data_IF_493921915415
#
_entry.id   IF_493921915415
#
_cell.length_a   1.000
_cell.length_b   1.000
_cell.length_c   1.000
_cell.angle_alpha   90.00
_cell.angle_beta   90.00
_cell.angle_gamma   90.00
#
_symmetry.space_group_name_H-M   'P 1'
#
loop_
_entity.id
_entity.type
_entity.pdbx_description
1 polymer ?
#
# COMPACT_ATOMS: atom_id res chain seq x y z
N UNK A 1 29.08 7.37 20.78
CA UNK A 1 27.46 7.26 20.60
C UNK A 1 26.94 6.96 21.60
N UNK A 2 25.85 7.44 22.55
CA UNK A 2 25.34 7.08 23.60
C UNK A 2 24.03 6.09 22.59
N UNK A 3 23.71 4.70 23.22
CA UNK A 3 22.38 4.02 23.14
C UNK A 3 21.13 5.02 23.00
N UNK A 4 20.47 5.00 21.61
CA UNK A 4 18.87 5.92 21.46
C UNK A 4 18.52 5.33 22.78
N UNK A 5 17.41 6.16 23.31
CA UNK A 5 16.36 5.41 23.95
C UNK A 5 15.78 4.63 23.92
N UNK A 6 15.25 4.43 22.42
CA UNK A 6 14.36 2.63 21.81
C UNK A 6 15.71 2.08 21.29
N UNK A 7 16.78 1.56 21.71
CA UNK A 7 17.59 0.48 21.11
C UNK A 7 17.15 -0.08 20.02
N UNK A 8 17.28 -0.91 18.99
CA UNK A 8 16.72 -1.81 18.42
C UNK A 8 18.17 -3.15 17.71
N UNK A 9 17.68 -4.32 18.52
CA UNK A 9 19.06 -5.12 18.30
C UNK A 9 18.81 -5.91 16.94
N UNK A 10 17.96 -5.94 16.22
CA UNK A 10 18.15 -5.86 14.92
C UNK A 10 18.68 -5.00 14.14
N UNK A 11 18.68 -3.62 14.11
CA UNK A 11 19.10 -2.49 13.40
C UNK A 11 20.71 -2.71 13.82
N UNK A 12 21.09 -2.85 15.20
CA UNK A 12 22.77 -3.17 15.37
C UNK A 12 23.79 -4.31 14.56
N UNK A 13 22.39 -5.45 14.78
CA UNK A 13 23.15 -6.78 14.29
C UNK A 13 23.34 -5.89 12.48
N UNK A 14 22.40 -5.42 11.45
CA UNK A 14 22.76 -5.12 10.40
C UNK A 14 23.72 -4.17 10.10
N UNK A 15 23.84 -3.43 11.12
CA UNK A 15 24.89 -1.93 11.20
C UNK A 15 26.11 -2.93 11.24
N UNK A 16 26.04 -4.40 12.24
CA UNK A 16 27.63 -4.72 12.27
C UNK A 16 27.67 -5.77 10.97
N UNK A 17 27.07 -6.36 10.38
CA UNK A 17 27.26 -6.88 8.70
C UNK A 17 27.79 -5.85 8.03
N UNK A 18 26.76 -4.65 7.59
CA UNK A 18 27.64 -3.65 6.91
C UNK A 18 28.81 -3.56 7.22
N UNK A 19 29.14 -2.66 8.50
CA UNK A 19 31.02 -2.82 8.63
C UNK A 19 31.39 -3.81 8.66
N UNK A 20 30.88 -5.19 8.83
CA UNK A 20 32.10 -6.59 8.00
C UNK A 20 32.36 -5.95 6.69
N UNK A 21 31.29 -5.83 5.93
CA UNK A 21 31.47 -5.77 4.47
C UNK A 21 32.54 -4.61 3.97
N UNK A 22 32.74 -3.59 4.87
CA UNK A 22 33.53 -2.52 4.96
C UNK A 22 35.23 -2.76 5.56
N UNK A 23 35.17 -3.54 6.51
CA UNK A 23 36.62 -3.79 7.18
C UNK A 23 37.31 -5.20 5.94
N UNK A 24 36.38 -6.20 5.59
CA UNK A 24 36.86 -7.28 4.37
C UNK A 24 37.34 -6.50 3.35
N UNK A 25 37.24 -5.30 2.84
CA UNK A 25 37.32 -4.41 2.18
C UNK A 25 39.03 -4.17 2.26
N UNK A 26 39.41 -3.83 3.22
CA UNK A 26 41.20 -3.84 3.95
C UNK A 26 41.87 -4.71 4.43
N UNK A 27 40.77 -5.69 4.97
CA UNK A 27 41.54 -6.98 5.88
C UNK A 27 40.21 -7.77 5.48
N UNK A 28 40.74 -9.23 4.39
CA UNK A 28 39.90 -10.12 3.74
C UNK A 28 39.35 -11.05 5.01
N UNK A 29 40.38 -11.31 6.16
CA UNK A 29 40.38 -12.39 7.62
C UNK A 29 39.27 -11.46 8.79
N UNK A 30 38.75 -10.69 8.28
CA UNK A 30 37.71 -10.22 9.56
C UNK A 30 36.62 -10.79 9.32
N UNK A 31 36.39 -11.03 10.81
CA UNK A 31 35.80 -12.02 11.33
C UNK A 31 33.79 -10.75 11.73
N UNK A 32 32.84 -11.69 12.06
CA UNK A 32 31.90 -10.61 12.40
C UNK A 32 31.53 -10.43 13.85
N UNK A 33 32.84 -11.01 14.29
CA UNK A 33 33.44 -10.30 16.00
C UNK A 33 33.82 -9.37 15.91
N UNK A 34 34.52 -9.29 15.13
CA UNK A 34 35.39 -7.51 14.81
C UNK A 34 34.31 -6.81 14.53
N UNK A 35 33.57 -6.85 13.88
CA UNK A 35 32.85 -5.67 13.32
C UNK A 35 31.50 -5.42 14.44
N UNK A 36 30.93 -6.67 15.25
CA UNK A 36 30.30 -6.67 16.33
C UNK A 36 31.07 -5.97 17.77
N UNK A 37 32.35 -6.60 18.06
CA UNK A 37 33.19 -5.46 18.96
C UNK A 37 33.56 -3.80 18.45
N UNK A 38 33.63 -3.63 17.12
CA UNK A 38 33.12 -2.51 16.88
C UNK A 38 31.95 -1.46 16.91
N UNK A 39 31.11 -2.27 16.64
CA UNK A 39 29.30 -1.48 16.69
C UNK A 39 29.54 -1.30 18.58
N UNK A 40 29.69 -2.33 19.36
CA UNK A 40 29.82 -2.28 20.54
C UNK A 40 30.39 -0.98 21.30
N UNK A 41 31.94 -0.96 20.69
CA UNK A 41 33.01 0.16 21.21
C UNK A 41 31.95 1.73 20.87
N UNK A 42 31.68 1.93 19.60
CA UNK A 42 31.13 2.87 19.27
C UNK A 42 30.13 3.08 19.93
N UNK A 43 29.14 2.37 20.87
CA UNK A 43 28.26 2.82 21.65
C UNK A 43 28.36 2.86 23.47
N UNK A 44 29.85 2.76 23.18
CA UNK A 44 30.10 2.70 24.68
C UNK A 44 30.30 1.79 25.39
N UNK A 45 29.77 0.44 24.94
CA UNK A 45 29.51 -0.68 25.76
C UNK A 45 31.50 -1.54 25.18
N UNK A 46 31.46 -2.62 26.02
CA UNK A 46 33.17 -2.68 26.32
C UNK A 46 33.46 -4.42 25.41
N UNK A 47 31.87 -4.99 24.91
CA UNK A 47 32.12 -6.38 24.49
C UNK A 47 30.69 -6.11 24.08
N UNK A 48 30.33 -6.70 22.56
CA UNK A 48 29.09 -7.31 22.00
C UNK A 48 27.98 -8.09 23.13
N UNK A 49 28.59 -8.84 24.05
CA UNK A 49 28.11 -9.65 25.19
C UNK A 49 27.26 -8.55 25.85
N UNK A 50 28.73 -7.96 26.41
CA UNK A 50 27.70 -6.54 27.18
C UNK A 50 27.21 -5.75 26.30
N UNK A 51 26.91 -4.81 25.44
CA UNK A 51 25.84 -4.39 24.57
C UNK A 51 24.83 -4.96 24.09
N UNK A 52 24.82 -6.28 24.01
CA UNK A 52 23.38 -7.29 23.97
C UNK A 52 22.75 -7.08 25.47
N UNK A 53 23.47 -7.19 26.57
CA UNK A 53 23.10 -7.02 27.69
C UNK A 53 22.10 -6.20 27.98
N UNK A 54 23.02 -4.54 28.10
CA UNK A 54 22.72 -3.35 28.11
C UNK A 54 21.26 -3.35 27.95
N UNK A 55 21.05 -3.63 26.33
CA UNK A 55 20.23 -3.07 25.33
C UNK A 55 18.95 -4.27 26.00
N UNK A 56 19.33 -5.60 26.59
CA UNK A 56 18.14 -6.78 27.34
C UNK A 56 17.51 -6.10 28.39
N UNK A 57 19.01 -4.97 29.07
CA UNK A 57 18.39 -4.38 30.23
C UNK A 57 17.34 -3.48 30.15
N UNK A 58 17.80 -2.32 29.09
CA UNK A 58 17.26 -1.25 28.57
C UNK A 58 15.50 -1.49 28.24
N UNK A 59 15.52 -2.95 27.81
CA UNK A 59 14.12 -3.37 27.38
C UNK A 59 13.57 -4.53 28.44
N UNK A 60 14.60 -5.02 29.63
CA UNK A 60 13.52 -6.06 30.71
C UNK A 60 13.35 -5.06 31.75
N UNK A 61 12.08 -5.86 31.93
CA UNK A 61 10.79 -4.50 32.93
C UNK A 61 9.58 -4.10 32.15
N UNK A 62 9.96 -3.75 30.78
CA UNK A 62 8.51 -3.45 29.87
C UNK A 62 8.06 -4.69 29.62
N UNK A 63 6.84 -5.03 30.35
CA UNK A 63 6.28 -6.05 29.30
C UNK A 63 6.02 -5.65 27.52
N UNK A 64 5.68 -6.66 26.99
CA UNK A 64 5.27 -6.75 25.38
C UNK A 64 4.77 -5.22 25.18
N UNK A 65 5.60 -4.48 24.37
CA UNK A 65 5.52 -2.81 24.27
C UNK A 65 4.13 -2.64 24.63
N UNK A 66 3.55 -1.97 25.11
CA UNK A 66 2.09 -1.43 25.21
C UNK A 66 1.76 -0.87 24.00
N UNK A 67 2.32 -0.31 23.43
CA UNK A 67 2.08 -0.32 22.13
C UNK A 67 2.02 -1.46 21.20
N UNK A 68 2.88 -2.20 21.03
CA UNK A 68 2.79 -3.27 20.53
C UNK A 68 1.32 -4.27 20.61
N UNK A 69 1.21 -4.22 21.88
CA UNK A 69 -0.36 -5.17 22.59
C UNK A 69 -1.52 -3.66 22.25
N UNK A 70 -1.47 -2.89 22.15
CA UNK A 70 -2.29 -2.01 21.86
C UNK A 70 -2.88 -2.44 20.34
N UNK A 71 -1.73 -2.04 19.51
CA UNK A 71 -1.85 -2.44 17.71
C UNK A 71 -2.34 -3.97 17.71
N UNK A 72 -1.41 -4.55 18.59
CA UNK A 72 -2.33 -6.66 18.20
C UNK A 72 -3.69 -6.08 18.59
N UNK A 73 -4.25 -5.80 20.03
CA UNK A 73 -5.52 -5.21 20.16
C UNK A 73 -6.43 -4.88 19.08
N UNK A 74 -6.38 -3.82 18.46
CA UNK A 74 -6.41 -3.25 17.28
C UNK A 74 -6.55 -4.14 15.95
N UNK A 75 -5.64 -4.71 15.94
CA UNK A 75 -5.87 -5.38 14.73
C UNK A 75 -6.94 -7.44 15.25
N UNK A 76 -7.22 -7.20 16.42
CA UNK A 76 -7.44 -8.30 16.94
C UNK A 76 -9.01 -7.72 16.97
N UNK A 77 -9.69 -6.28 16.56
CA UNK A 77 -11.10 -5.87 16.99
C UNK A 77 -11.39 -6.07 18.21
N UNK A 78 -10.18 -6.39 19.21
CA UNK A 78 -10.89 -6.26 20.67
C UNK A 78 -11.16 -5.14 21.37
N UNK A 79 -12.43 -4.62 21.43
CA UNK A 79 -12.77 -3.38 21.73
C UNK A 79 -12.50 -2.88 23.64
N UNK A 80 -12.69 -4.38 24.48
CA UNK A 80 -12.77 -3.90 25.56
C UNK A 80 -10.99 -3.84 25.54
N UNK A 81 -9.86 -5.18 25.27
CA UNK A 81 -8.41 -4.53 25.74
C UNK A 81 -7.86 -3.23 25.45
N UNK A 82 -8.63 -2.96 24.04
CA UNK A 82 -8.32 -1.22 23.49
C UNK A 82 -8.30 -0.54 24.45
N UNK A 83 -9.63 -0.47 25.36
CA UNK A 83 -10.52 0.49 26.21
C UNK A 83 -9.89 0.44 27.49
N UNK A 84 -9.23 -1.12 27.87
CA UNK A 84 -8.58 -0.72 29.08
C UNK A 84 -7.19 -0.57 28.71
N UNK A 85 -6.32 -0.77 27.94
CA UNK A 85 -5.44 -0.37 27.92
C UNK A 85 -4.99 1.58 27.51
N UNK A 86 -5.89 1.81 26.72
CA UNK A 86 -5.92 3.53 26.81
C UNK A 86 -6.56 3.51 27.98
N UNK A 87 -6.99 3.32 29.15
CA UNK A 87 -7.58 3.65 30.56
C UNK A 87 -5.97 3.86 31.33
N UNK A 88 -5.31 2.76 31.22
CA UNK A 88 -4.22 2.50 32.06
C UNK A 88 -3.21 3.64 31.28
N UNK A 89 -3.64 3.98 30.11
CA UNK A 89 -1.81 4.46 29.69
C UNK A 89 -2.65 5.22 28.28
N UNK A 90 -3.48 6.61 28.81
CA UNK A 90 -4.08 7.62 28.06
C UNK A 90 -3.25 8.34 26.66
N UNK A 91 -1.61 8.27 27.23
CA UNK A 91 -1.02 8.33 25.92
C UNK A 91 -0.52 7.45 25.07
N UNK A 92 -0.82 6.42 24.92
CA UNK A 92 -0.70 5.80 23.65
C UNK A 92 -2.01 5.40 22.82
N UNK A 93 -3.09 6.35 22.83
CA UNK A 93 -3.97 6.78 22.24
C UNK A 93 -3.28 7.23 20.40
N UNK A 94 -1.99 7.91 20.87
CA UNK A 94 -1.15 8.61 19.66
C UNK A 94 0.04 8.08 19.81
N UNK A 95 0.55 6.89 20.60
CA UNK A 95 1.50 6.65 19.98
C UNK A 95 2.10 5.76 19.18
N UNK A 96 3.07 5.43 18.11
CA UNK A 96 3.47 5.02 16.99
C UNK A 96 4.13 3.65 17.44
N UNK A 97 3.75 2.85 16.77
CA UNK A 97 4.68 1.47 16.69
C UNK A 97 5.98 1.53 15.89
N UNK A 98 6.78 0.88 15.59
CA UNK A 98 8.00 0.23 14.95
C UNK A 98 7.95 0.85 13.57
N UNK A 99 6.53 1.11 12.65
CA UNK A 99 6.19 1.41 11.23
C UNK A 99 5.42 2.73 11.47
N UNK A 100 5.52 3.40 12.72
CA UNK A 100 5.69 4.89 12.80
C UNK A 100 3.72 5.34 12.72
N UNK A 101 3.29 4.07 12.73
CA UNK A 101 1.76 3.67 12.61
C UNK A 101 0.90 4.96 14.21
N UNK A 102 -0.24 4.77 13.95
CA UNK A 102 -0.79 5.57 15.35
C UNK A 102 -2.08 4.40 15.26
N UNK A 103 -2.74 4.59 16.65
CA UNK A 103 -3.94 3.65 17.04
C UNK A 103 -4.95 3.34 15.71
N UNK A 104 -5.58 4.85 15.93
CA UNK A 104 -6.32 5.09 14.62
C UNK A 104 -6.11 5.05 12.90
N UNK A 105 -4.66 5.15 12.79
CA UNK A 105 -4.15 4.80 11.28
C UNK A 105 -4.16 2.89 11.36
N UNK A 106 -3.90 2.35 12.37
CA UNK A 106 -3.99 0.27 12.96
C UNK A 106 -5.44 0.29 12.47
N UNK A 107 -6.50 1.30 13.27
CA UNK A 107 -7.66 0.40 12.92
C UNK A 107 -8.47 1.11 12.03
N UNK A 108 -7.79 1.68 10.87
CA UNK A 108 -8.21 1.45 9.43
C UNK A 108 -7.65 0.76 8.65
N UNK A 109 -6.36 0.30 9.09
CA UNK A 109 -5.82 -0.51 7.96
C UNK A 109 -6.20 -1.80 8.22
N UNK A 110 -6.64 -2.27 9.55
CA UNK A 110 -7.08 -3.64 9.98
C UNK A 110 -8.83 -4.00 9.75
N UNK A 111 -9.34 -2.48 8.94
CA UNK A 111 -10.60 -2.46 8.91
C UNK A 111 -11.28 -2.21 10.29
N UNK A 112 -10.79 -1.71 10.89
CA UNK A 112 -11.78 -1.79 12.19
C UNK A 112 -12.90 -0.74 12.87
N UNK A 113 -13.79 -0.56 11.86
CA UNK A 113 -14.25 0.61 11.87
C UNK A 113 -15.18 1.02 13.36
N UNK A 114 -15.95 -0.17 13.89
CA UNK A 114 -16.26 -0.36 15.71
C UNK A 114 -15.23 0.08 16.32
N UNK A 115 -14.04 0.02 16.15
CA UNK A 115 -13.03 0.88 17.30
C UNK A 115 -12.64 2.14 17.28
N UNK A 116 -13.11 3.02 16.21
CA UNK A 116 -13.32 4.34 15.74
C UNK A 116 -13.47 5.57 16.75
N UNK A 117 -14.34 5.06 17.21
CA UNK A 117 -15.51 5.61 18.12
C UNK A 117 -14.72 5.56 19.65
N UNK A 118 -14.22 4.39 20.15
CA UNK A 118 -13.48 4.35 21.11
C UNK A 118 -12.02 5.31 21.28
N UNK A 119 -11.85 5.19 19.97
CA UNK A 119 -9.70 5.66 20.05
C UNK A 119 -10.23 7.14 19.83
N UNK A 120 -11.19 7.63 19.15
CA UNK A 120 -11.77 9.03 19.59
C UNK A 120 -11.95 9.83 20.29
N UNK A 121 -12.91 9.24 21.20
CA UNK A 121 -13.35 9.38 22.26
C UNK A 121 -12.21 9.48 23.90
N UNK A 122 -10.80 8.41 23.25
CA UNK A 122 -10.23 8.63 24.36
C UNK A 122 -8.66 9.27 23.83
N UNK A 123 -8.91 10.60 23.02
CA UNK A 123 -7.89 11.30 22.53
C UNK A 123 -6.96 10.72 21.42
N UNK A 124 -6.85 9.53 20.51
CA UNK A 124 -6.76 9.64 19.43
C UNK A 124 -7.04 10.93 18.24
N UNK A 125 -6.05 11.27 17.74
CA UNK A 125 -5.83 12.12 16.51
C UNK A 125 -6.04 12.08 15.43
N UNK A 126 -7.24 12.16 14.68
CA UNK A 126 -7.42 11.81 13.49
C UNK A 126 -6.52 12.44 12.23
N UNK A 127 -5.64 13.71 12.60
CA UNK A 127 -4.98 14.21 11.67
C UNK A 127 -3.55 13.79 11.72
N UNK A 128 -3.27 13.22 12.70
CA UNK A 128 -1.63 12.56 12.48
C UNK A 128 -1.27 11.22 11.41
N UNK A 129 0.14 11.67 10.60
CA UNK A 129 0.13 10.76 9.38
C UNK A 129 0.81 9.63 9.52
N UNK A 130 0.64 8.81 9.00
CA UNK A 130 1.05 7.93 8.42
C UNK A 130 2.48 7.85 8.18
N UNK A 131 3.90 7.26 8.37
CA UNK A 131 5.31 8.19 8.85
C UNK A 131 5.74 7.77 7.32
N UNK A 132 4.92 7.18 6.26
CA UNK A 132 5.35 6.95 4.92
C UNK A 132 4.40 7.49 4.10
N UNK A 133 3.58 7.93 4.49
CA UNK A 133 2.25 8.64 3.22
C UNK A 133 2.25 10.18 3.91
N UNK A 134 0.99 10.75 3.29
CA UNK A 134 0.92 12.36 4.27
C UNK A 134 -0.72 11.95 4.43
N UNK A 135 -1.12 10.51 4.68
CA UNK A 135 -2.55 10.30 4.81
C UNK A 135 -2.32 10.38 6.29
N UNK A 136 -3.45 11.39 6.30
CA UNK A 136 -3.96 10.84 7.62
C UNK A 136 -5.51 9.63 8.13
N UNK A 137 -5.41 9.30 9.03
CA UNK A 137 -6.64 8.27 8.80
C UNK A 137 -7.87 8.53 8.28
N UNK A 138 -8.44 9.74 7.89
CA UNK A 138 -9.44 9.29 6.51
C UNK A 138 -8.90 9.35 5.57
N UNK A 139 -8.09 9.99 5.51
CA UNK A 139 -7.50 9.95 3.51
C UNK A 139 -7.00 8.85 3.58
N UNK A 140 -6.26 7.86 4.34
CA UNK A 140 -5.53 6.69 4.25
C UNK A 140 -6.74 5.61 4.12
N UNK A 141 -7.99 5.79 4.63
CA UNK A 141 -9.31 5.01 4.48
C UNK A 141 -9.92 4.51 3.26
N UNK A 142 -9.65 5.84 2.11
CA UNK A 142 -10.02 5.89 1.07
C UNK A 142 -9.34 4.95 0.06
N UNK A 143 -7.77 4.86 -0.35
CA UNK A 143 -7.58 4.27 -1.09
C UNK A 143 -7.49 2.28 -0.68
N UNK A 144 -7.49 2.44 0.40
CA UNK A 144 -7.96 0.79 0.72
C UNK A 144 -9.30 0.63 1.13
N UNK A 145 -10.27 1.25 0.57
CA UNK A 145 -11.57 1.22 0.88
C UNK A 145 -11.85 0.68 2.37
N UNK A 146 -11.70 1.37 3.05
CA UNK A 146 -12.10 1.27 4.61
C UNK A 146 -12.78 2.06 4.46
N UNK A 147 -14.37 2.45 3.79
CA UNK A 147 -15.28 2.87 3.52
C UNK A 147 -16.12 3.22 4.97
N UNK A 148 -16.40 1.85 5.85
CA UNK A 148 -16.91 2.55 7.20
C UNK A 148 -15.80 2.85 8.57
N UNK A 149 -14.62 2.84 8.27
CA UNK A 149 -13.75 3.60 8.95
C UNK A 149 -13.50 4.88 8.95
N UNK A 150 -13.76 5.08 7.53
CA UNK A 150 -14.33 6.73 6.99
C UNK A 150 -15.02 7.39 7.77
N UNK A 151 -16.54 6.70 7.11
CA UNK A 151 -17.64 7.17 8.18
C UNK A 151 -17.70 7.79 9.30
N UNK A 152 -17.17 6.15 9.73
CA UNK A 152 -17.00 6.40 11.81
C UNK A 152 -16.09 7.80 12.19
N UNK A 153 -14.97 8.31 11.33
CA UNK A 153 -14.48 9.31 11.33
C UNK A 153 -14.80 10.24 11.24
N UNK A 154 -16.08 10.73 10.24
CA UNK A 154 -16.99 11.90 9.83
C UNK A 154 -17.33 11.58 11.13
N UNK A 155 -18.53 10.63 11.08
CA UNK A 155 -19.25 10.64 12.01
C UNK A 155 -19.10 11.19 13.93
N UNK A 156 -17.87 10.91 13.81
CA UNK A 156 -17.01 11.46 15.04
C UNK A 156 -16.95 13.06 14.67
N UNK A 157 -16.85 13.69 14.13
CA UNK A 157 -16.31 14.92 13.66
C UNK A 157 -15.54 16.10 12.85
N UNK A 158 -14.32 14.40 12.16
CA UNK A 158 -13.34 14.77 11.47
C UNK A 158 -14.03 15.41 10.05
N UNK A 159 -13.89 16.07 9.62
CA UNK A 159 -14.04 17.04 8.68
C UNK A 159 -13.23 16.53 7.17
N UNK A 160 -13.61 15.73 6.18
CA UNK A 160 -13.56 15.66 4.89
C UNK A 160 -13.21 16.81 3.96
N UNK A 161 -11.94 16.39 3.49
CA UNK A 161 -11.23 17.59 2.34
C UNK A 161 -11.68 17.36 1.39
N UNK A 162 -11.24 17.61 -0.10
CA UNK A 162 -11.76 17.70 -1.61
C UNK A 162 -11.43 15.56 -1.58
N UNK A 163 -10.35 15.58 -1.21
CA UNK A 163 -9.73 14.19 -1.83
C UNK A 163 -10.53 12.85 -1.11
N UNK A 164 -10.45 13.47 0.23
CA UNK A 164 -11.48 12.32 0.95
C UNK A 164 -13.23 12.19 0.64
N UNK A 165 -13.63 13.57 0.66
CA UNK A 165 -14.85 13.53 0.46
C UNK A 165 -15.32 12.89 -1.13
N UNK A 166 -14.29 13.19 -2.16
CA UNK A 166 -14.74 12.62 -3.68
C UNK A 166 -14.77 10.94 -3.38
N UNK A 167 -13.22 10.04 -3.12
CA UNK A 167 -13.43 8.81 -2.27
C UNK A 167 -14.75 8.53 -1.67
N UNK A 168 -15.45 9.19 -1.08
CA UNK A 168 -16.68 9.01 0.03
C UNK A 168 -18.05 9.15 -0.90
N UNK A 169 -17.51 9.19 -1.74
CA UNK A 169 -19.14 9.90 -2.65
C UNK A 169 -19.55 10.94 -2.37
N UNK A 170 -19.58 11.57 -1.13
CA UNK A 170 -20.48 13.06 -1.23
C UNK A 170 -20.23 13.83 -1.76
N UNK A 171 -21.12 14.07 -3.27
CA UNK A 171 -20.80 14.75 -3.98
C UNK A 171 -21.53 16.38 -3.38
N UNK A 172 -22.02 16.66 -2.11
CA UNK A 172 -22.56 17.65 -1.50
C UNK A 172 -21.43 18.59 -1.08
N UNK A 173 -20.53 17.72 -0.71
CA UNK A 173 -19.68 18.41 0.27
C UNK A 173 -18.78 18.83 -0.75
N UNK A 174 -18.04 17.70 -2.19
CA UNK A 174 -17.66 17.77 -3.31
C UNK A 174 -17.67 19.67 -4.10
N UNK A 175 -18.97 19.22 -4.23
CA UNK A 175 -19.68 20.88 -5.07
C UNK A 175 -19.07 21.83 -3.81
N UNK A 176 -19.73 21.73 -2.90
CA UNK A 176 -19.00 23.22 -1.60
C UNK A 176 -17.54 23.37 -1.63
N UNK A 177 -16.69 22.65 -2.55
CA UNK A 177 -15.08 23.12 -2.53
C UNK A 177 -15.09 24.30 -3.76
N UNK A 178 -15.99 24.44 -4.71
CA UNK A 178 -15.62 24.83 -5.65
C UNK A 178 -16.57 26.41 -6.10
N UNK A 179 -16.23 27.31 -6.25
CA UNK A 179 -17.08 29.11 -6.39
C UNK A 179 -17.82 28.81 -7.21
N UNK A 180 -18.65 30.14 -7.29
CA UNK A 180 -19.40 30.27 -7.92
C UNK A 180 -18.62 30.13 -9.41
N UNK A 181 -17.68 30.61 -9.48
CA UNK A 181 -17.17 30.58 -11.01
C UNK A 181 -16.38 29.54 -11.02
N UNK A 182 -16.56 28.48 -10.20
CA UNK A 182 -16.19 26.90 -10.93
C UNK A 182 -14.97 26.88 -10.33
N UNK A 183 -14.21 27.58 -9.68
CA UNK A 183 -12.88 27.90 -9.51
C UNK A 183 -12.87 26.71 -7.75
N UNK A 184 -11.66 26.17 -7.28
CA UNK A 184 -11.81 25.44 -6.50
C UNK A 184 -11.07 26.15 -5.00
N UNK A 185 -11.77 26.27 -4.21
CA UNK A 185 -11.64 26.87 -3.10
C UNK A 185 -9.90 26.50 -2.55
N UNK A 186 -9.23 27.96 -2.01
CA UNK A 186 -7.70 27.93 -1.19
C UNK A 186 -8.33 26.40 0.13
N UNK A 187 -7.05 25.81 -0.15
CA UNK A 187 -6.99 24.76 1.28
C UNK A 187 -8.47 23.89 0.90
N UNK A 188 -8.93 23.65 -0.39
CA UNK A 188 -10.06 22.75 -0.33
C UNK A 188 -9.21 21.33 -0.34
N UNK A 189 -8.53 21.11 -0.25
CA UNK A 189 -7.93 19.92 -0.04
C UNK A 189 -6.09 19.92 0.77
N UNK A 190 -6.34 19.06 1.58
CA UNK A 190 -5.08 19.14 2.73
C UNK A 190 -3.86 18.00 2.69
N UNK A 191 -5.05 17.02 1.87
CA UNK A 191 -4.10 15.38 1.89
C UNK A 191 -4.30 14.83 -0.20
N UNK A 192 -4.15 14.14 -0.31
CA UNK A 192 -3.43 13.87 -1.65
C UNK A 192 -3.09 12.12 -1.88
N UNK A 193 -2.62 12.09 -3.13
CA UNK A 193 -2.15 10.92 -3.13
C UNK A 193 -0.67 11.01 -2.95
N UNK A 194 -0.27 9.71 -2.66
CA UNK A 194 1.28 9.73 -2.54
C UNK A 194 1.90 9.59 -3.70
N UNK A 195 2.20 11.00 -4.35
CA UNK A 195 3.12 10.59 -5.78
C UNK A 195 4.62 10.59 -5.73
N UNK A 196 5.51 10.29 -6.26
CA UNK A 196 6.91 10.32 -6.36
C UNK A 196 7.80 10.79 -7.70
N UNK A 197 8.54 11.51 -8.25
CA UNK A 197 9.09 12.38 -9.30
C UNK A 197 10.33 10.94 -9.77
N UNK A 198 10.60 10.78 -10.81
CA UNK A 198 11.71 10.12 -11.09
C UNK A 198 12.52 9.54 -10.53
N UNK A 199 13.46 10.51 -9.58
CA UNK A 199 14.46 10.72 -9.29
C UNK A 199 13.88 9.83 -7.86
N UNK A 200 12.79 9.57 -7.40
CA UNK A 200 12.12 8.36 -6.60
C UNK A 200 11.91 9.70 -4.94
N UNK A 201 12.06 10.88 -5.28
CA UNK A 201 11.58 12.12 -4.14
C UNK A 201 10.15 11.96 -4.64
N UNK A 202 9.83 12.42 -3.24
CA UNK A 202 8.34 12.80 -2.98
C UNK A 202 7.59 13.75 -3.41
N UNK A 203 6.52 13.72 -4.28
CA UNK A 203 6.15 14.97 -4.67
C UNK A 203 5.47 15.63 -3.50
N UNK A 204 5.05 17.28 -3.10
CA UNK A 204 4.02 17.29 -2.65
C UNK A 204 2.88 17.01 -2.53
N UNK A 205 1.72 16.68 -1.29
CA UNK A 205 0.53 16.56 -1.20
C UNK A 205 0.10 17.24 0.34
N UNK A 206 -1.17 17.93 -0.05
CA UNK A 206 -1.49 17.76 -1.29
C UNK A 206 -1.00 18.12 -2.39
N UNK A 207 -1.54 18.06 -4.01
CA UNK A 207 -0.44 18.96 -4.65
C UNK A 207 -0.55 20.21 -5.04
N UNK A 208 -0.24 21.06 -5.68
CA UNK A 208 0.38 22.54 -5.91
C UNK A 208 -0.55 23.16 -6.30
N UNK A 209 -1.22 22.62 -7.66
CA UNK A 209 -2.37 23.32 -8.48
C UNK A 209 -3.36 22.71 -8.93
N UNK A 210 -4.17 23.60 -8.85
CA UNK A 210 -6.12 23.04 -9.18
C UNK A 210 -6.03 22.01 -9.84
N UNK A 211 -5.66 22.28 -11.11
CA UNK A 211 -5.99 20.68 -11.97
C UNK A 211 -5.62 19.34 -10.90
N UNK A 212 -4.21 19.43 -10.45
CA UNK A 212 -3.59 18.12 -9.70
C UNK A 212 -4.44 17.82 -8.78
N UNK A 213 -4.88 18.89 -7.87
CA UNK A 213 -6.02 18.44 -6.83
C UNK A 213 -6.84 17.81 -7.24
N UNK A 214 -7.22 18.53 -7.97
CA UNK A 214 -8.74 17.97 -8.72
C UNK A 214 -8.67 16.51 -9.44
N UNK A 215 -7.57 16.19 -10.00
CA UNK A 215 -7.02 14.93 -10.44
C UNK A 215 -6.60 13.48 -9.25
N UNK A 216 -6.08 14.50 -8.41
CA UNK A 216 -5.98 13.55 -6.85
C UNK A 216 -7.30 12.87 -6.57
N UNK A 217 -8.40 14.05 -6.34
CA UNK A 217 -9.54 13.45 -5.61
C UNK A 217 -10.59 12.83 -7.06
N UNK A 218 -10.33 12.84 -7.99
CA UNK A 218 -10.76 12.12 -8.99
C UNK A 218 -10.22 11.01 -9.01
N UNK A 219 -8.88 10.28 -9.13
CA UNK A 219 -8.46 8.66 -8.94
C UNK A 219 -9.14 8.66 -7.31
N UNK A 220 -9.43 9.21 -6.58
CA UNK A 220 -10.03 8.70 -5.53
C UNK A 220 -11.54 8.08 -5.38
N UNK A 221 -12.17 9.08 -6.76
CA UNK A 221 -13.45 8.40 -6.56
C UNK A 221 -13.46 7.55 -7.74
N UNK A 222 -12.35 7.54 -8.58
CA UNK A 222 -12.00 6.36 -9.60
C UNK A 222 -11.94 4.88 -8.98
N UNK A 223 -11.55 5.18 -8.11
CA UNK A 223 -10.69 4.01 -7.85
C UNK A 223 -11.90 3.35 -6.86
N UNK A 224 -12.22 3.98 -5.68
CA UNK A 224 -13.73 3.76 -4.97
C UNK A 224 -14.96 3.57 -5.78
N UNK A 225 -15.41 3.70 -7.31
CA UNK A 225 -16.54 3.76 -7.68
C UNK A 225 -17.23 4.22 -7.61
N UNK A 226 -17.01 6.14 -7.44
CA UNK A 226 -17.72 7.25 -6.89
C UNK A 226 -18.50 7.80 -8.15
N UNK A 227 -19.33 7.01 -8.72
CA UNK A 227 -19.87 7.70 -10.35
C UNK A 227 -20.12 8.88 -10.27
N UNK A 228 -21.61 9.04 -8.81
CA UNK A 228 -21.72 10.50 -9.26
C UNK A 228 -20.54 11.72 -8.64
N UNK A 229 -19.67 10.90 -8.01
CA UNK A 229 -18.47 12.17 -7.45
C UNK A 229 -17.89 12.47 -8.95
N UNK A 230 -17.10 11.31 -9.65
CA UNK A 230 -16.57 11.31 -10.99
C UNK A 230 -17.25 12.19 -11.70
N UNK A 231 -18.17 11.92 -12.10
CA UNK A 231 -19.13 12.87 -12.96
C UNK A 231 -19.41 14.12 -12.70
N UNK A 232 -19.26 14.45 -10.97
CA UNK A 232 -19.04 16.21 -10.85
C UNK A 232 -18.07 16.81 -10.95
N UNK A 233 -16.62 16.02 -10.22
CA UNK A 233 -15.38 16.05 -10.98
C UNK A 233 -14.98 16.66 -12.68
N UNK A 234 -15.45 15.87 -13.00
CA UNK A 234 -15.04 15.22 -14.78
C UNK A 234 -15.68 17.20 -15.12
N UNK A 235 -16.95 17.46 -14.79
CA UNK A 235 -17.39 18.88 -15.39
C UNK A 235 -16.15 20.21 -14.71
N UNK A 236 -15.54 19.48 -14.15
CA UNK A 236 -14.23 20.43 -13.55
C UNK A 236 -13.17 21.18 -14.32
N UNK A 237 -12.97 20.33 -15.54
CA UNK A 237 -12.15 19.77 -16.46
C UNK A 237 -10.70 19.32 -16.20
N UNK A 238 -10.58 18.30 -15.17
CA UNK A 238 -8.95 17.82 -14.48
C UNK A 238 -8.50 17.38 -15.63
N UNK A 239 -7.02 17.47 -15.81
CA UNK A 239 -6.05 16.49 -16.42
C UNK A 239 -6.58 14.93 -16.77
N UNK A 240 -7.26 14.65 -17.91
CA UNK A 240 -7.31 12.70 -17.79
C UNK A 240 -6.06 11.93 -17.65
N UNK A 241 -4.84 12.63 -17.90
CA UNK A 241 -3.84 11.83 -17.95
C UNK A 241 -2.85 12.38 -16.95
N UNK A 242 -3.38 12.73 -15.86
CA UNK A 242 -2.50 13.29 -14.74
C UNK A 242 -2.55 11.80 -13.83
N UNK A 243 -1.51 11.54 -13.11
CA UNK A 243 -0.70 10.38 -12.63
C UNK A 243 -0.66 10.42 -11.31
N UNK A 244 -1.66 9.94 -10.75
CA UNK A 244 -1.70 9.78 -9.02
C UNK A 244 -0.78 8.33 -8.47
N UNK A 245 -1.01 8.36 -7.21
CA UNK A 245 -0.28 6.60 -6.57
C UNK A 245 -0.04 6.01 -7.93
N UNK A 246 1.07 5.42 -7.74
CA UNK A 246 1.83 4.56 -8.59
C UNK A 246 2.51 4.95 -9.73
N UNK A 247 2.06 6.57 -10.44
CA UNK A 247 2.17 6.67 -11.63
C UNK A 247 1.16 6.44 -12.20
N UNK A 248 -0.09 5.81 -12.40
CA UNK A 248 -1.17 5.22 -12.76
C UNK A 248 -2.32 6.39 -13.23
N UNK A 249 -2.68 6.76 -14.18
CA UNK A 249 -3.83 7.72 -14.28
C UNK A 249 -5.31 7.08 -13.50
N UNK A 250 -6.26 7.85 -13.36
CA UNK A 250 -7.53 7.49 -12.42
C UNK A 250 -8.24 6.76 -13.26
N UNK A 251 -8.01 6.49 -14.59
CA UNK A 251 -8.59 5.75 -15.86
C UNK A 251 -7.97 3.81 -15.18
N UNK A 252 -6.62 3.35 -15.28
CA UNK A 252 -6.32 2.92 -13.84
C UNK A 252 -6.59 2.69 -13.22
N UNK A 253 -7.35 3.35 -12.30
CA UNK A 253 -7.62 2.88 -11.28
C UNK A 253 -9.24 2.93 -10.92
N UNK A 254 -9.78 3.26 -12.07
CA UNK A 254 -10.92 2.93 -12.25
C UNK A 254 -11.19 1.54 -12.48
N UNK A 255 -10.49 0.78 -13.83
CA UNK A 255 -9.77 -0.72 -13.93
C UNK A 255 -9.94 -1.67 -12.84
N UNK A 256 -8.90 -0.98 -12.00
CA UNK A 256 -8.45 -1.29 -10.75
C UNK A 256 -9.77 -1.74 -9.90
N UNK A 257 -10.88 -0.85 -9.99
CA UNK A 257 -11.99 -0.47 -9.22
C UNK A 257 -12.77 -1.42 -9.31
N UNK A 258 -12.79 -1.79 -10.94
CA UNK A 258 -13.50 -3.19 -11.84
C UNK A 258 -15.09 -2.22 -11.44
N UNK A 259 -15.20 -0.95 -11.74
CA UNK A 259 -16.49 -0.02 -11.59
C UNK A 259 -16.51 0.22 -13.07
N UNK A 260 -17.85 -0.24 -13.56
CA UNK A 260 -17.85 0.16 -15.26
C UNK A 260 -19.04 1.02 -15.78
N UNK A 261 -19.46 2.08 -14.77
CA UNK A 261 -19.96 3.40 -14.79
C UNK A 261 -18.88 4.35 -14.96
N UNK A 262 -17.74 3.77 -13.88
CA UNK A 262 -16.78 5.07 -13.93
C UNK A 262 -15.76 4.84 -14.93
N UNK A 263 -15.91 3.61 -15.09
CA UNK A 263 -14.74 3.67 -16.80
C UNK A 263 -15.36 4.04 -18.45
N UNK A 264 -17.07 3.76 -18.08
CA UNK A 264 -17.62 4.88 -19.37
C UNK A 264 -17.52 6.12 -19.28
N UNK A 265 -17.45 6.59 -17.74
CA UNK A 265 -17.58 7.81 -18.00
C UNK A 265 -16.22 8.83 -18.31
N UNK A 266 -15.20 7.85 -18.17
CA UNK A 266 -13.60 8.68 -18.43
C UNK A 266 -13.77 8.36 -19.30
N UNK A 267 -13.56 7.17 -20.39
CA UNK A 267 -13.78 7.21 -21.63
C UNK A 267 -14.71 8.07 -22.65
N UNK A 268 -16.08 8.59 -22.11
CA UNK A 268 -16.43 9.23 -22.75
C UNK A 268 -16.22 10.98 -22.52
N UNK A 269 -15.13 11.13 -21.53
CA UNK A 269 -14.63 12.31 -21.17
C UNK A 269 -13.25 12.44 -22.09
N UNK A 270 -13.06 11.30 -22.65
CA UNK A 270 -11.67 11.41 -23.46
C UNK A 270 -10.19 10.83 -22.93
N UNK A 271 -10.70 10.42 -21.82
CA UNK A 271 -9.60 9.43 -20.99
C UNK A 271 -8.90 8.70 -22.38
N UNK A 272 -7.36 8.56 -22.38
CA UNK A 272 -6.74 8.11 -23.16
C UNK A 272 -6.38 6.46 -22.75
N UNK A 273 -6.92 5.71 -23.33
CA UNK A 273 -6.77 3.90 -22.93
C UNK A 273 -5.75 3.47 -23.70
N UNK A 274 -4.88 4.11 -24.32
CA UNK A 274 -3.30 3.87 -24.86
C UNK A 274 -2.62 3.93 -23.71
N UNK A 275 -2.18 5.17 -22.55
CA UNK A 275 -1.59 5.53 -21.79
C UNK A 275 -1.26 4.04 -21.05
N UNK A 276 0.44 4.13 -20.67
CA UNK A 276 0.41 2.90 -20.21
C UNK A 276 1.14 3.34 -18.53
N UNK A 277 1.01 3.04 -17.43
CA UNK A 277 1.50 2.98 -16.06
C UNK A 277 3.07 2.40 -16.40
N UNK A 278 4.18 3.29 -15.59
CA UNK A 278 5.27 3.32 -15.13
C UNK A 278 6.06 2.13 -14.60
N UNK A 279 4.73 1.68 -14.03
CA UNK A 279 5.45 -0.03 -13.09
C UNK A 279 5.16 -0.93 -13.75
N UNK A 280 4.29 -0.77 -14.51
CA UNK A 280 3.78 -1.85 -15.32
C UNK A 280 3.96 -2.38 -16.71
N UNK A 281 3.61 -1.08 -17.30
CA UNK A 281 3.46 -0.96 -18.40
C UNK A 281 2.47 -1.26 -19.37
N UNK A 282 1.28 -1.00 -18.71
CA UNK A 282 0.07 -1.85 -18.44
C UNK A 282 -1.22 -0.21 -19.22
N UNK A 283 -1.69 -1.11 -20.19
CA UNK A 283 -2.92 -0.12 -20.52
C UNK A 283 -3.70 -0.08 -19.24
N UNK A 284 -4.73 0.72 -19.27
CA UNK A 284 -5.60 1.26 -17.97
C UNK A 284 -6.55 -0.83 -17.65
N UNK A 285 -7.15 -1.31 -19.00
CA UNK A 285 -7.86 -2.23 -18.82
C UNK A 285 -6.88 -3.35 -18.53
N UNK A 286 -5.67 -3.37 -18.88
CA UNK A 286 -4.91 -4.69 -18.73
C UNK A 286 -4.41 -4.30 -16.82
N UNK A 287 -4.58 -3.13 -16.57
CA UNK A 287 -3.85 -2.88 -15.52
C UNK A 287 -4.72 -3.20 -13.96
N UNK A 288 -6.29 -3.04 -14.48
CA UNK A 288 -7.16 -3.62 -13.73
C UNK A 288 -6.90 -5.43 -13.37
N UNK A 289 -6.47 -5.75 -14.14
CA UNK A 289 -5.70 -7.43 -13.99
C UNK A 289 -4.12 -7.37 -13.18
N UNK A 290 -3.66 -6.80 -13.87
CA UNK A 290 -1.97 -7.31 -13.69
C UNK A 290 -1.65 -6.89 -12.71
N UNK A 291 -2.09 -5.99 -11.62
CA UNK A 291 -1.72 -5.34 -11.12
C UNK A 291 -2.08 -5.57 -9.47
N UNK A 292 -3.49 -6.23 -9.63
CA UNK A 292 -3.93 -7.13 -8.13
C UNK A 292 -3.27 -8.79 -8.06
N UNK A 293 -2.71 -9.17 -9.52
CA UNK A 293 -2.05 -10.68 -10.12
C UNK A 293 -0.99 -10.50 -9.09
N UNK A 294 0.23 -9.32 -9.81
CA UNK A 294 1.64 -8.66 -9.34
C UNK A 294 1.38 -8.72 -7.95
N UNK A 295 0.60 -8.07 -6.64
CA UNK A 295 0.05 -8.14 -5.67
C UNK A 295 0.24 -9.58 -4.74
N UNK A 296 -0.86 -9.76 -5.96
CA UNK A 296 -1.47 -11.25 -5.20
C UNK A 296 -2.99 -11.16 -4.50
N UNK A 297 -3.48 -10.19 -4.89
CA UNK A 297 -4.75 -9.54 -4.18
C UNK A 297 -6.10 -10.61 -5.04
N UNK A 298 -6.01 -11.86 -4.57
CA UNK A 298 -6.53 -12.80 -5.14
C UNK A 298 -8.43 -12.37 -5.08
N UNK A 299 -8.48 -11.83 -4.29
CA UNK A 299 -10.04 -11.15 -4.25
C UNK A 299 -10.36 -9.77 -5.23
N UNK A 300 -9.52 -9.31 -5.34
CA UNK A 300 -9.77 -9.03 -6.84
C UNK A 300 -9.57 -9.52 -8.18
N UNK A 301 -8.62 -10.42 -8.91
CA UNK A 301 -8.21 -11.01 -9.45
C UNK A 301 -9.69 -12.06 -9.75
N UNK A 302 -10.01 -12.88 -9.04
CA UNK A 302 -10.78 -13.94 -9.87
C UNK A 302 -12.56 -13.19 -9.63
N UNK A 303 -12.97 -12.29 -9.04
CA UNK A 303 -14.43 -11.44 -9.69
C UNK A 303 -14.16 -10.98 -11.40
N UNK A 304 -12.83 -10.24 -11.14
CA UNK A 304 -12.71 -9.49 -12.82
C UNK A 304 -12.17 -10.60 -13.67
N UNK A 305 -11.84 -11.70 -13.64
CA UNK A 305 -11.97 -12.57 -14.61
C UNK A 305 -13.20 -13.91 -15.00
N UNK A 306 -14.09 -13.27 -13.54
CA UNK A 306 -15.56 -14.27 -13.75
C UNK A 306 -16.02 -13.70 -14.66
N UNK A 307 -16.35 -11.95 -14.51
CA UNK A 307 -16.70 -11.06 -15.26
C UNK A 307 -16.34 -11.15 -17.16
N UNK A 308 -14.68 -11.02 -17.25
CA UNK A 308 -14.19 -11.03 -18.88
C UNK A 308 -12.92 -12.30 -18.24
N UNK A 309 -13.18 -13.39 -18.73
CA UNK A 309 -12.51 -14.39 -19.05
C UNK A 309 -11.14 -14.21 -19.88
N UNK A 310 -11.17 -13.47 -20.75
CA UNK A 310 -10.18 -13.09 -21.82
C UNK A 310 -9.21 -12.70 -21.22
N UNK A 311 -9.30 -11.85 -20.23
CA UNK A 311 -8.26 -10.88 -18.96
C UNK A 311 -7.29 -11.66 -18.72
N UNK A 312 -7.30 -12.89 -18.42
CA UNK A 312 -6.11 -13.42 -18.44
C UNK A 312 -5.25 -14.13 -19.53
N UNK A 313 -5.31 -13.89 -20.25
CA UNK A 313 -4.31 -13.72 -21.48
C UNK A 313 -4.14 -11.98 -22.14
N UNK A 314 -4.21 -11.15 -21.36
CA UNK A 314 -3.99 -9.99 -21.93
C UNK A 314 -2.74 -9.81 -21.58
N UNK A 315 -2.27 -8.56 -22.54
CA UNK A 315 -0.71 -8.41 -22.99
C UNK A 315 -0.45 -7.07 -22.25
N UNK A 316 1.17 -6.89 -21.85
CA UNK A 316 1.27 -5.68 -21.53
C UNK A 316 3.34 -6.00 -21.83
N UNK A 317 3.44 -4.58 -22.03
CA UNK A 317 5.01 -4.89 -21.66
C UNK A 317 5.95 -5.50 -21.34
N UNK A 318 5.87 -5.93 -20.02
CA UNK A 318 6.19 -6.84 -19.12
C UNK A 318 5.42 -8.14 -19.25
N UNK A 319 4.53 -8.58 -19.95
CA UNK A 319 4.09 -9.25 -20.34
C UNK A 319 2.48 -9.71 -19.30
N UNK A 320 1.61 -10.66 -19.67
CA UNK A 320 0.30 -10.99 -19.29
C UNK A 320 0.40 -11.25 -17.77
N UNK A 321 -0.66 -10.72 -17.06
CA UNK A 321 -1.05 -11.34 -15.51
C UNK A 321 -0.25 -12.27 -15.14
N UNK A 322 -0.41 -13.77 -15.86
CA UNK A 322 -0.01 -14.69 -15.48
C UNK A 322 1.88 -14.30 -15.11
N UNK A 323 2.41 -13.85 -15.68
CA UNK A 323 3.82 -13.41 -15.77
C UNK A 323 4.40 -12.57 -15.04
N UNK A 324 3.39 -11.56 -14.80
CA UNK A 324 3.46 -10.56 -13.30
C UNK A 324 3.61 -11.22 -12.00
N UNK A 325 1.64 -12.23 -11.68
CA UNK A 325 1.78 -12.91 -10.92
C UNK A 325 3.18 -14.40 -10.43
N UNK A 326 3.50 -14.74 -11.60
CA UNK A 326 4.70 -15.60 -11.35
C UNK A 326 6.03 -14.77 -11.38
N UNK A 327 6.43 -13.35 -11.40
CA UNK A 327 7.80 -12.48 -11.01
C UNK A 327 7.70 -11.73 -9.84
N UNK A 328 6.33 -12.32 -8.96
CA UNK A 328 6.19 -11.38 -7.94
C UNK A 328 5.89 -12.53 -6.33
N UNK A 329 5.70 -14.05 -7.25
CA UNK A 329 5.49 -14.67 -6.66
C UNK A 329 4.23 -15.27 -5.82
N UNK A 330 3.21 -14.67 -6.51
CA UNK A 330 1.91 -15.00 -6.14
C UNK A 330 0.91 -16.43 -6.28
N UNK A 331 1.46 -17.08 -5.68
CA UNK A 331 1.04 -18.33 -5.74
C UNK A 331 -0.44 -18.68 -5.77
N UNK A 332 -1.55 -18.03 -5.19
CA UNK A 332 -2.58 -18.11 -4.92
C UNK A 332 -3.45 -17.01 -6.52
N UNK A 333 -2.88 -16.19 -6.58
CA UNK A 333 -2.93 -15.24 -7.87
C UNK A 333 -2.60 -16.10 -9.45
N UNK A 334 -1.94 -16.69 -9.34
CA UNK A 334 -1.08 -17.90 -10.61
C UNK A 334 -2.22 -18.83 -10.41
N UNK A 335 -2.61 -19.48 -9.72
CA UNK A 335 -3.10 -20.58 -9.66
C UNK A 335 -4.78 -19.95 -9.97
N UNK A 336 -5.45 -18.92 -10.05
CA UNK A 336 -6.56 -18.48 -10.31
C UNK A 336 -6.48 -17.99 -11.37
N UNK A 337 -5.51 -17.55 -12.16
CA UNK A 337 -5.42 -17.34 -13.81
C UNK A 337 -4.79 -18.58 -14.73
N UNK A 338 -4.47 -19.27 -13.76
CA UNK A 338 -4.57 -21.15 -14.39
C UNK A 338 -6.00 -21.62 -14.41
N UNK A 339 -6.52 -21.51 -13.78
CA UNK A 339 -7.87 -21.71 -13.39
C UNK A 339 -9.09 -21.18 -14.94
N UNK A 340 -8.48 -20.12 -14.45
CA UNK A 340 -9.44 -18.86 -15.49
C UNK A 340 -8.62 -19.68 -16.87
N UNK A 341 -8.00 -20.07 -17.11
CA UNK A 341 -7.45 -20.91 -18.65
C UNK A 341 -6.07 -19.77 -19.25
N UNK A 342 -5.53 -19.50 -18.38
CA UNK A 342 -4.14 -18.74 -18.87
C UNK A 342 -2.85 -19.76 -19.39
N UNK A 343 -2.71 -19.38 -20.61
CA UNK A 343 -1.96 -20.12 -20.82
C UNK A 343 -0.32 -20.27 -20.92
N UNK A 344 0.04 -21.39 -19.67
CA UNK A 344 1.71 -20.77 -19.22
C UNK A 344 2.42 -20.90 -20.03
N UNK A 345 2.66 -21.36 -21.14
CA UNK A 345 3.58 -21.58 -22.66
C UNK A 345 3.40 -19.97 -23.37
N UNK A 346 2.80 -19.21 -23.20
CA UNK A 346 2.64 -18.06 -23.52
C UNK A 346 3.98 -17.50 -23.16
N UNK A 347 4.84 -16.90 -23.70
CA UNK A 347 5.88 -15.46 -23.67
C UNK A 347 5.75 -14.32 -24.08
N UNK A 348 5.93 -13.48 -22.66
CA UNK A 348 6.18 -11.97 -23.06
C UNK A 348 7.11 -11.85 -24.25
N UNK A 349 7.07 -10.05 -24.17
CA UNK A 349 7.92 -9.54 -25.80
C UNK A 349 9.51 -9.68 -25.15
N UNK A 350 10.24 -10.22 -24.33
CA UNK A 350 11.12 -10.82 -24.21
C UNK A 350 11.34 -11.99 -23.70
N UNK A 351 10.47 -13.13 -24.68
CA UNK A 351 10.66 -14.58 -25.16
C UNK A 351 11.06 -15.13 -23.53
N UNK A 352 10.33 -14.88 -22.54
CA UNK A 352 10.15 -15.31 -21.34
C UNK A 352 8.83 -15.81 -20.86
N UNK A 353 8.65 -17.32 -20.84
CA UNK A 353 7.13 -18.13 -20.50
C UNK A 353 7.29 -17.11 -19.15
N UNK A 354 6.18 -17.67 -18.12
CA UNK A 354 5.64 -17.01 -16.71
C UNK A 354 6.57 -18.27 -15.78
N UNK A 355 6.76 -19.15 -16.40
CA UNK A 355 7.82 -20.01 -15.49
C UNK A 355 9.21 -19.31 -15.32
N UNK A 356 9.98 -19.09 -16.46
CA UNK A 356 11.01 -18.64 -16.57
C UNK A 356 10.89 -17.77 -15.91
N UNK A 357 10.15 -16.31 -15.45
CA UNK A 357 9.77 -15.03 -14.76
C UNK A 357 10.00 -15.75 -13.50
N UNK A 358 9.83 -16.37 -13.08
CA UNK A 358 9.56 -17.06 -11.55
C UNK A 358 10.93 -18.02 -11.16
N UNK A 359 11.25 -18.82 -12.16
CA UNK A 359 12.80 -19.41 -11.81
C UNK A 359 13.73 -18.37 -11.86
N UNK A 360 13.78 -16.89 -12.16
CA UNK A 360 14.64 -16.11 -11.89
C UNK A 360 14.98 -15.52 -10.85
N UNK A 361 13.52 -16.24 -9.90
CA UNK A 361 13.84 -15.45 -8.59
C UNK A 361 13.59 -16.82 -8.02
N UNK A 362 14.48 -17.20 -7.40
CA UNK A 362 14.56 -18.60 -6.42
C UNK A 362 14.31 -18.34 -4.95
N UNK A 363 14.01 -17.21 -4.43
CA UNK A 363 14.09 -16.18 -2.90
C UNK A 363 12.38 -16.10 -2.90
N UNK A 364 11.50 -16.59 -4.02
CA UNK A 364 10.59 -16.13 -4.12
C UNK A 364 9.58 -17.43 -3.87
N UNK A 365 8.28 -17.33 -3.43
CA UNK A 365 7.53 -18.71 -3.48
C UNK A 365 6.68 -19.01 -4.56
N UNK A 366 6.44 -18.01 -5.32
CA UNK A 366 5.51 -18.64 -6.87
C UNK A 366 6.14 -19.36 -7.51
N UNK A 367 7.36 -19.53 -7.05
CA UNK A 367 8.35 -20.63 -8.20
C UNK A 367 7.54 -22.15 -7.99
N UNK A 368 7.17 -22.32 -6.61
CA UNK A 368 6.53 -23.80 -6.38
C UNK A 368 5.41 -23.60 -7.32
N UNK A 369 4.42 -22.97 -7.09
CA UNK A 369 2.90 -23.13 -7.59
C UNK A 369 3.03 -23.16 -9.29
N UNK A 370 3.99 -22.33 -10.10
CA UNK A 370 3.81 -22.81 -11.38
C UNK A 370 4.37 -24.05 -11.45
N UNK A 371 5.32 -24.33 -10.70
CA UNK A 371 6.07 -25.92 -11.20
C UNK A 371 5.31 -26.82 -10.57
N UNK A 372 4.39 -26.94 -9.60
CA UNK A 372 3.53 -27.98 -9.44
C UNK A 372 2.31 -27.89 -9.76
N UNK A 373 1.61 -26.84 -10.81
CA UNK A 373 0.58 -26.89 -11.80
C UNK A 373 0.80 -27.75 -13.06
N UNK A 374 2.64 -27.41 -13.42
CA UNK A 374 2.37 -28.17 -14.86
C UNK A 374 3.12 -29.39 -14.51
N UNK A 375 3.36 -29.91 -13.11
CA UNK A 375 3.13 -30.97 -12.78
C UNK A 375 2.21 -31.78 -12.73
N UNK A 376 0.93 -31.46 -12.01
CA UNK A 376 -0.28 -31.96 -12.19
C UNK A 376 -1.20 -31.54 -13.14
N UNK A 377 -1.06 -31.07 -14.27
CA UNK A 377 -1.51 -30.83 -15.72
C UNK A 377 -1.34 -31.75 -16.71
N UNK A 378 -0.22 -32.68 -16.98
CA UNK A 378 0.06 -33.30 -17.46
C UNK A 378 -1.01 -34.41 -17.83
N UNK A 379 -1.78 -34.29 -19.41
CA UNK A 379 -2.66 -35.74 -19.91
C UNK A 379 -1.93 -36.84 -19.36
N UNK A 380 -2.61 -37.83 -18.71
CA UNK A 380 -2.27 -39.05 -18.47
C UNK A 380 -2.54 -39.89 -20.01
N UNK A 381 -1.17 -40.54 -20.64
CA UNK A 381 -1.57 -40.74 -21.88
C UNK A 381 -2.79 -41.87 -21.77
N UNK A 382 -3.94 -41.73 -22.52
CA UNK A 382 -4.50 -42.51 -22.75
C UNK A 382 -4.18 -43.48 -23.56
N UNK A 383 -4.12 -44.65 -22.59
CA UNK A 383 -4.22 -46.13 -22.93
C UNK A 383 -4.75 -47.03 -23.51
#
# INVERSE_FOLDING_TARGET
MPLPDRPSLEFLKKLAKDRLQEMRQTDPTARLADAQRLVAREHGAPSWRAHRAEIARRLAGREPDRVARLHAAIRAGDAAAVGGLLAAAPALANARDEEGSTPLLAAVDAHRAALVPLLLRRGGDPHLVYAHSAHTPLSWAVPILALDCARALVAGGVEPDLYAAAGLGDVARVRGFFGPDGRLRAGASTTGSSRYAADGSRLPCPSETESEIVADALYAAARGGQEAAVRELLGRGPDLASRAFAGATPLHWAYFGGAPGVVALRRAAGADSALRDPVLGCTPEAFGICFPASVGWVSKVRPRLAEDPPLAGEDSARGGPLHEAAHAGTVQAVKALLEAGADPARRNAGGRTALDLARARPEHPGCAAVAEWRAGSAPEPRR
#
